data_IF_101623027721
#
_entry.id   IF_101623027721
#
_cell.length_a   1.000
_cell.length_b   1.000
_cell.length_c   1.000
_cell.angle_alpha   90.00
_cell.angle_beta   90.00
_cell.angle_gamma   90.00
#
_symmetry.space_group_name_H-M   'P 1'
#
loop_
_entity.id
_entity.type
_entity.pdbx_description
1 polymer ?
#
# COMPACT_ATOMS: atom_id res chain seq x y z
N UNK A 1 -2.83 4.86 -12.25
CA UNK A 1 -3.08 3.22 -12.39
C UNK A 1 -3.84 2.50 -13.78
N UNK A 2 -3.93 1.33 -14.36
CA UNK A 2 -4.81 0.65 -15.15
C UNK A 2 -5.03 -0.31 -14.35
N UNK A 3 -6.12 -0.88 -15.09
CA UNK A 3 -6.49 -2.18 -14.91
C UNK A 3 -6.48 -3.25 -16.59
N UNK A 4 -6.26 -4.58 -16.74
CA UNK A 4 -5.81 -5.33 -17.51
C UNK A 4 -7.15 -6.16 -17.60
N UNK A 5 -7.82 -6.85 -18.18
CA UNK A 5 -8.75 -7.76 -18.70
C UNK A 5 -9.85 -8.00 -17.73
N UNK A 6 -9.60 -8.48 -16.58
CA UNK A 6 -11.06 -9.08 -15.91
C UNK A 6 -12.05 -9.72 -17.10
N UNK A 7 -13.46 -10.36 -16.24
CA UNK A 7 -14.54 -10.83 -16.22
C UNK A 7 -14.85 -10.81 -18.21
N UNK A 8 -14.42 -10.15 -18.80
CA UNK A 8 -14.51 -9.38 -20.76
C UNK A 8 -12.91 -10.57 -21.26
N UNK A 9 -13.18 -11.75 -21.52
CA UNK A 9 -12.41 -12.81 -21.44
C UNK A 9 -11.67 -12.07 -22.95
N UNK A 10 -10.15 -12.72 -23.16
CA UNK A 10 -9.30 -12.56 -24.46
C UNK A 10 -8.34 -11.94 -24.37
N UNK A 11 -7.42 -11.29 -23.12
CA UNK A 11 -6.54 -10.10 -23.49
C UNK A 11 -5.59 -11.02 -22.74
N UNK A 12 -5.47 -12.00 -21.69
CA UNK A 12 -4.06 -12.55 -21.59
C UNK A 12 -4.23 -13.89 -22.73
N UNK A 13 -5.04 -14.55 -23.34
CA UNK A 13 -4.85 -15.60 -24.43
C UNK A 13 -4.26 -14.65 -25.23
N UNK A 14 -4.31 -13.71 -25.53
CA UNK A 14 -3.31 -12.91 -26.65
C UNK A 14 -1.82 -12.38 -26.21
N UNK A 15 -1.84 -12.47 -25.06
CA UNK A 15 -0.61 -12.36 -24.53
C UNK A 15 0.48 -13.57 -23.92
N UNK A 16 -0.58 -14.71 -23.81
CA UNK A 16 0.46 -16.34 -23.76
C UNK A 16 0.87 -16.95 -24.64
N UNK A 17 0.57 -16.55 -25.75
CA UNK A 17 0.92 -16.84 -27.30
C UNK A 17 2.16 -17.26 -27.27
N UNK A 18 2.97 -17.54 -28.95
CA UNK A 18 4.37 -16.94 -29.31
C UNK A 18 4.98 -15.43 -29.02
N UNK A 19 6.25 -15.71 -29.24
CA UNK A 19 6.84 -14.22 -28.78
C UNK A 19 5.89 -13.11 -29.60
N UNK A 20 6.29 -13.64 -31.09
CA UNK A 20 5.26 -12.27 -32.23
C UNK A 20 4.19 -12.35 -31.90
N UNK A 21 3.25 -13.23 -31.52
CA UNK A 21 2.19 -12.60 -30.94
C UNK A 21 2.09 -11.84 -29.39
N UNK A 22 3.20 -12.17 -29.01
CA UNK A 22 3.11 -11.36 -27.73
C UNK A 22 3.42 -9.76 -27.81
N UNK A 23 4.58 -9.65 -28.76
CA UNK A 23 5.03 -8.16 -28.95
C UNK A 23 3.65 -7.59 -29.72
N UNK A 24 3.00 -8.18 -30.53
CA UNK A 24 2.03 -7.33 -31.44
C UNK A 24 1.12 -6.97 -30.54
N UNK A 25 0.41 -7.73 -29.24
CA UNK A 25 -0.51 -7.20 -28.33
C UNK A 25 0.07 -6.49 -27.14
N UNK A 26 1.06 -7.03 -26.48
CA UNK A 26 1.95 -5.99 -25.59
C UNK A 26 2.54 -4.68 -26.11
N UNK A 27 2.73 -4.49 -27.39
CA UNK A 27 3.37 -3.18 -27.56
C UNK A 27 2.18 -1.74 -27.61
N UNK A 28 0.52 -2.32 -28.03
CA UNK A 28 -0.18 -1.50 -27.95
C UNK A 28 -0.45 -1.20 -26.37
N UNK A 29 -0.48 -1.95 -26.09
CA UNK A 29 -0.82 -2.05 -24.11
C UNK A 29 0.72 -1.04 -23.84
N UNK A 30 1.76 -1.00 -23.78
CA UNK A 30 2.90 -0.83 -23.45
C UNK A 30 2.96 0.89 -23.71
N UNK A 31 2.61 1.22 -25.16
CA UNK A 31 2.26 2.62 -25.41
C UNK A 31 1.08 3.59 -24.92
N UNK A 32 -0.14 2.80 -24.32
CA UNK A 32 -0.61 3.11 -23.76
C UNK A 32 -0.55 3.65 -22.53
N UNK A 33 -0.01 2.91 -22.36
CA UNK A 33 0.86 3.11 -20.35
C UNK A 33 1.70 4.49 -20.41
N UNK A 34 2.31 4.37 -21.69
CA UNK A 34 3.08 5.51 -21.91
C UNK A 34 2.38 6.82 -21.74
N UNK A 35 1.37 6.63 -23.09
CA UNK A 35 0.44 7.78 -23.04
C UNK A 35 -0.19 8.38 -22.38
N UNK A 36 -0.55 7.85 -21.55
CA UNK A 36 -1.15 8.35 -20.22
C UNK A 36 -0.49 8.28 -18.76
N UNK A 37 0.34 7.93 -18.78
CA UNK A 37 1.80 7.62 -17.87
C UNK A 37 0.95 7.11 -16.87
N UNK A 38 0.67 6.04 -16.57
CA UNK A 38 -0.19 5.02 -15.94
C UNK A 38 1.09 5.36 -14.74
N UNK A 39 0.69 4.96 -13.57
CA UNK A 39 1.66 5.05 -12.37
C UNK A 39 2.18 3.02 -12.64
N UNK A 40 0.73 2.54 -12.76
CA UNK A 40 1.21 1.05 -12.82
C UNK A 40 0.29 0.14 -13.38
N UNK A 41 -0.08 -0.61 -13.54
CA UNK A 41 -0.87 -1.65 -13.85
C UNK A 41 -1.45 -3.02 -12.91
N UNK A 42 -2.67 -3.41 -13.11
CA UNK A 42 -3.48 -4.27 -12.17
C UNK A 42 -3.56 -5.47 -13.40
N UNK A 43 -2.99 -6.89 -13.07
CA UNK A 43 -3.51 -8.07 -13.96
C UNK A 43 -4.46 -8.63 -13.25
N UNK A 44 -5.53 -8.17 -13.14
CA UNK A 44 -7.18 -9.14 -13.50
C UNK A 44 -7.15 -10.00 -14.24
N UNK A 45 -6.82 -11.11 -14.15
CA UNK A 45 -6.68 -12.57 -15.17
C UNK A 45 -7.49 -13.19 -14.48
N UNK A 46 -9.01 -13.12 -15.06
CA UNK A 46 -10.09 -13.86 -14.99
C UNK A 46 -10.17 -14.94 -16.44
N UNK A 47 -9.29 -15.60 -16.52
CA UNK A 47 -9.57 -16.50 -18.01
C UNK A 47 -7.94 -17.37 -17.36
N UNK A 48 -7.96 -18.70 -18.28
CA UNK A 48 -6.68 -19.70 -18.33
C UNK A 48 -5.66 -18.86 -18.94
N UNK A 49 -4.59 -18.64 -18.19
CA UNK A 49 -3.33 -18.64 -18.39
C UNK A 49 -1.87 -19.12 -17.71
N UNK A 50 -1.19 -19.33 -18.49
CA UNK A 50 0.23 -19.74 -17.84
C UNK A 50 1.12 -19.18 -17.59
N UNK A 51 1.53 -20.34 -16.48
CA UNK A 51 2.55 -19.31 -15.38
C UNK A 51 3.44 -19.04 -16.39
N UNK A 52 3.92 -19.45 -17.26
CA UNK A 52 5.07 -18.80 -18.29
C UNK A 52 4.52 -17.04 -18.89
N UNK A 53 3.79 -17.24 -18.97
CA UNK A 53 2.97 -16.18 -19.86
C UNK A 53 2.62 -14.91 -19.08
N UNK A 54 2.36 -15.02 -17.37
CA UNK A 54 1.99 -14.00 -16.81
C UNK A 54 3.44 -13.74 -16.10
N UNK A 55 4.38 -14.88 -15.74
CA UNK A 55 5.71 -14.40 -15.30
C UNK A 55 6.37 -13.41 -16.47
N UNK A 56 6.33 -14.03 -18.05
CA UNK A 56 6.90 -12.98 -19.35
C UNK A 56 6.49 -11.43 -19.60
N UNK A 57 4.73 -11.30 -19.21
CA UNK A 57 4.07 -10.24 -18.86
C UNK A 57 4.98 -9.18 -17.86
N UNK A 58 5.37 -9.64 -16.26
CA UNK A 58 5.64 -8.89 -15.54
C UNK A 58 6.78 -9.17 -15.56
N UNK A 59 7.72 -9.56 -16.03
CA UNK A 59 9.46 -9.33 -16.82
C UNK A 59 9.15 -8.02 -17.53
N UNK A 60 8.42 -8.00 -18.78
CA UNK A 60 8.44 -7.02 -19.39
C UNK A 60 8.14 -5.53 -19.30
N UNK A 61 6.53 -5.66 -18.11
CA UNK A 61 6.20 -4.22 -17.58
C UNK A 61 7.38 -3.70 -17.01
N UNK A 62 8.43 -4.31 -16.28
CA UNK A 62 9.36 -4.08 -14.99
C UNK A 62 10.75 -3.93 -15.59
N UNK A 63 10.93 -4.47 -17.19
CA UNK A 63 12.02 -4.13 -17.92
C UNK A 63 11.67 -2.47 -18.72
N UNK A 64 10.68 -2.48 -18.84
CA UNK A 64 10.35 -1.30 -20.00
C UNK A 64 9.87 -0.62 -18.96
N UNK A 65 8.84 -0.14 -17.75
CA UNK A 65 8.72 1.04 -17.10
C UNK A 65 9.65 1.03 -15.69
N UNK A 66 10.29 0.17 -15.08
CA UNK A 66 11.67 -0.10 -13.97
C UNK A 66 11.46 -0.44 -12.96
N UNK A 67 11.73 -0.24 -11.91
CA UNK A 67 11.00 -0.68 -10.60
C UNK A 67 10.05 0.07 -10.09
N UNK A 68 9.93 1.34 -10.15
CA UNK A 68 9.08 1.97 -9.44
C UNK A 68 7.64 2.03 -10.44
N UNK A 69 7.36 0.91 -11.52
CA UNK A 69 6.10 0.79 -11.89
C UNK A 69 5.17 0.00 -11.11
N UNK A 70 4.58 0.34 -10.83
CA UNK A 70 3.02 -0.51 -9.96
C UNK A 70 2.65 -1.93 -10.23
N UNK A 71 2.89 -2.89 -9.67
CA UNK A 71 2.54 -4.20 -10.81
C UNK A 71 1.18 -4.84 -9.80
N UNK A 72 0.54 -5.32 -10.31
CA UNK A 72 0.08 -6.02 -8.82
C UNK A 72 -1.34 -6.67 -9.48
N UNK A 73 -2.25 -7.79 -9.31
CA UNK A 73 -2.82 -8.93 -9.38
C UNK A 73 -4.37 -9.34 -8.94
N UNK A 74 -4.93 -9.40 -9.27
CA UNK A 74 -6.72 -9.48 -8.50
C UNK A 74 -7.08 -10.88 -8.26
N UNK A 75 -5.98 -11.66 -7.64
CA UNK A 75 -6.90 -13.19 -7.36
C UNK A 75 -8.28 -12.99 -7.06
N UNK A 76 -8.80 -14.36 -7.03
CA UNK A 76 -9.77 -14.55 -5.79
C UNK A 76 -9.50 -15.24 -4.89
N UNK A 77 -10.26 -14.82 -3.84
CA UNK A 77 -9.36 -14.77 -2.33
C UNK A 77 -8.90 -16.90 -2.27
N UNK A 78 -10.06 -17.55 -2.95
CA UNK A 78 -9.98 -19.12 -2.78
C UNK A 78 -8.65 -19.33 -3.71
N UNK A 79 -7.93 -18.86 -4.57
CA UNK A 79 -6.55 -19.25 -5.11
C UNK A 79 -5.28 -19.10 -4.23
N UNK A 80 -5.65 -17.57 -3.07
CA UNK A 80 -4.73 -17.61 -2.45
C UNK A 80 -4.97 -19.30 -1.40
N UNK A 81 -5.51 -19.86 -1.36
CA UNK A 81 -5.63 -20.81 -0.15
C UNK A 81 -5.14 -22.36 -1.06
N UNK A 82 -6.35 -22.29 -2.30
CA UNK A 82 -6.10 -23.45 -2.79
C UNK A 82 -6.12 -23.09 -4.58
N UNK A 83 -5.16 -23.11 -4.84
CA UNK A 83 -4.70 -23.15 -6.37
C UNK A 83 -5.50 -23.84 -7.42
N UNK A 84 -6.08 -24.74 -7.12
CA UNK A 84 -7.29 -25.52 -7.79
C UNK A 84 -8.56 -24.70 -7.91
N UNK A 85 -9.01 -23.28 -7.41
CA UNK A 85 -9.89 -22.56 -6.58
C UNK A 85 -9.38 -21.33 -7.17
N UNK A 86 -9.45 -20.80 -8.95
CA UNK A 86 -9.02 -20.07 -9.67
C UNK A 86 -9.76 -19.57 -10.79
N UNK A 87 -9.35 -18.31 -11.52
CA UNK A 87 -9.80 -18.20 -12.25
C UNK A 87 -8.65 -17.82 -13.31
N UNK A 88 -7.68 -17.95 -13.00
CA UNK A 88 -6.51 -17.23 -13.69
C UNK A 88 -5.43 -18.60 -14.35
N UNK A 89 -5.41 -19.41 -14.00
CA UNK A 89 -4.96 -20.91 -14.53
C UNK A 89 -3.93 -21.34 -13.80
N UNK A 90 -2.54 -20.22 -13.61
CA UNK A 90 -1.76 -20.44 -12.83
C UNK A 90 -1.78 -20.43 -11.59
N UNK A 91 -0.88 -21.29 -10.80
CA UNK A 91 -0.90 -21.08 -9.49
C UNK A 91 0.20 -19.69 -8.87
N UNK A 92 -0.75 -18.81 -7.71
CA UNK A 92 -0.55 -17.65 -7.03
C UNK A 92 0.43 -17.72 -6.28
N UNK A 93 0.94 -18.84 -5.46
CA UNK A 93 1.64 -19.57 -4.57
C UNK A 93 3.59 -19.74 -5.44
N UNK A 94 3.04 -20.36 -6.73
CA UNK A 94 4.24 -20.27 -7.77
C UNK A 94 4.86 -19.21 -8.18
N UNK A 95 4.04 -18.24 -8.62
CA UNK A 95 3.95 -17.07 -9.12
C UNK A 95 4.75 -15.57 -7.80
N UNK A 96 3.88 -15.85 -6.48
CA UNK A 96 4.85 -15.15 -5.75
C UNK A 96 6.11 -15.49 -5.41
N UNK A 97 6.49 -16.98 -5.11
CA UNK A 97 7.79 -17.75 -4.95
C UNK A 97 8.82 -17.33 -6.03
N UNK A 98 8.19 -16.94 -7.74
CA UNK A 98 9.36 -16.83 -8.70
C UNK A 98 9.45 -15.26 -9.09
N UNK A 99 8.59 -14.15 -8.79
CA UNK A 99 8.40 -13.10 -8.61
C UNK A 99 7.73 -12.14 -8.03
N UNK A 100 7.34 -12.13 -6.80
CA UNK A 100 6.78 -11.26 -5.79
C UNK A 100 7.55 -10.37 -5.69
N UNK A 101 9.09 -10.34 -5.84
CA UNK A 101 9.91 -9.26 -5.58
C UNK A 101 9.56 -8.07 -6.44
N UNK A 102 8.77 -8.56 -7.89
CA UNK A 102 8.21 -7.66 -8.53
C UNK A 102 6.70 -7.35 -8.54
N UNK A 103 5.79 -7.92 -7.57
CA UNK A 103 4.27 -7.60 -7.35
C UNK A 103 4.20 -7.12 -6.11
N UNK A 104 3.76 -5.68 -6.00
CA UNK A 104 3.54 -4.22 -5.08
C UNK A 104 2.85 -5.37 -3.74
N UNK A 105 1.10 -5.94 -4.66
CA UNK A 105 0.24 -6.39 -3.71
C UNK A 105 -0.63 -7.34 -4.69
N UNK A 106 -1.71 -8.13 -3.96
CA UNK A 106 -2.90 -8.75 -4.38
C UNK A 106 -4.07 -8.16 -4.28
N UNK A 107 -4.55 -7.61 -5.12
CA UNK A 107 -6.35 -7.24 -4.91
C UNK A 107 -7.26 -8.88 -4.71
N UNK A 108 -7.14 -8.74 -3.41
CA UNK A 108 -7.94 -9.72 -3.47
C UNK A 108 -9.28 -10.57 -3.32
N UNK A 109 -9.81 -10.61 -3.66
CA UNK A 109 -11.50 -11.08 -4.10
C UNK A 109 -12.09 -11.44 -3.00
N UNK A 110 -12.59 -10.80 -1.99
CA UNK A 110 -13.13 -12.03 -1.01
C UNK A 110 -14.81 -11.72 -1.61
N UNK A 111 -15.15 -12.28 -2.69
CA UNK A 111 -16.64 -11.82 -3.22
C UNK A 111 -16.88 -12.82 -4.29
N UNK A 112 -18.11 -13.08 -4.96
CA UNK A 112 -18.43 -13.84 -5.69
C UNK A 112 -18.83 -15.35 -5.37
N UNK A 113 -18.44 -15.59 -4.57
CA UNK A 113 -18.31 -16.75 -3.84
C UNK A 113 -16.49 -17.58 -3.57
N UNK A 114 -16.23 -17.20 -4.20
CA UNK A 114 -14.42 -16.50 -3.77
C UNK A 114 -14.23 -16.79 -2.56
N UNK A 115 -14.53 -16.08 -1.90
CA UNK A 115 -14.30 -14.78 -0.46
C UNK A 115 -15.34 -14.93 0.22
N UNK A 116 -14.93 -14.75 1.73
CA UNK A 116 -16.54 -14.00 2.73
C UNK A 116 -15.05 -12.51 3.58
N UNK A 117 -15.63 -11.78 3.73
CA UNK A 117 -15.29 -10.73 4.59
C UNK A 117 -15.94 -10.55 5.67
N UNK A 118 -17.07 -11.27 6.11
CA UNK A 118 -18.06 -11.11 7.15
C UNK A 118 -17.40 -11.06 8.57
N UNK A 119 -16.18 -12.30 8.39
CA UNK A 119 -14.82 -12.89 9.16
C UNK A 119 -13.80 -12.41 9.12
N UNK A 120 -12.79 -12.60 9.62
CA UNK A 120 -11.27 -12.30 9.67
C UNK A 120 -10.69 -13.73 9.23
N UNK A 121 -11.62 -14.93 9.59
CA UNK A 121 -11.41 -16.47 9.42
C UNK A 121 -10.52 -16.83 8.09
N UNK A 122 -10.95 -15.84 7.00
CA UNK A 122 -10.54 -16.42 5.84
C UNK A 122 -9.24 -15.94 5.37
N UNK A 123 -8.77 -14.33 6.08
CA UNK A 123 -7.59 -13.80 5.82
C UNK A 123 -6.30 -14.20 6.75
N UNK A 124 -6.28 -14.51 8.21
CA UNK A 124 -6.24 -15.30 8.87
C UNK A 124 -5.50 -16.69 8.22
N UNK A 125 -6.53 -17.20 7.41
CA UNK A 125 -5.93 -18.50 6.99
C UNK A 125 -4.82 -18.22 5.85
N UNK A 126 -4.71 -17.24 4.95
CA UNK A 126 -3.92 -16.83 4.23
C UNK A 126 -2.46 -16.80 4.72
N UNK A 127 -3.03 -15.57 5.93
CA UNK A 127 -1.50 -15.50 6.58
C UNK A 127 -0.83 -16.59 7.45
N UNK A 128 -1.62 -17.31 7.86
CA UNK A 128 -0.95 -19.24 8.51
C UNK A 128 -0.25 -19.52 7.32
N UNK A 129 -0.90 -19.51 5.56
CA UNK A 129 -0.42 -20.15 5.02
C UNK A 129 1.42 -19.74 4.42
N UNK A 130 1.34 -18.59 4.61
CA UNK A 130 2.38 -17.59 4.89
C UNK A 130 1.94 -16.52 3.51
N UNK A 131 1.11 -15.72 3.18
CA UNK A 131 1.02 -14.91 2.20
C UNK A 131 1.72 -13.46 3.59
N UNK A 132 2.35 -12.62 2.38
CA UNK A 132 2.37 -11.16 3.67
C UNK A 132 1.28 -10.49 3.72
N UNK A 133 1.25 -9.85 4.98
CA UNK A 133 0.17 -9.15 4.88
C UNK A 133 0.09 -7.79 4.41
N UNK A 134 0.96 -7.19 4.19
CA UNK A 134 1.37 -6.12 3.64
C UNK A 134 1.04 -6.01 1.61
N UNK A 135 1.12 -7.90 1.32
CA UNK A 135 0.51 -7.71 0.30
C UNK A 135 -0.75 -8.22 -0.04
N UNK A 136 -1.40 -8.34 0.63
CA UNK A 136 -3.30 -8.85 0.97
C UNK A 136 -3.80 -7.46 1.18
N UNK A 137 -4.44 -7.17 0.09
CA UNK A 137 -5.43 -6.08 0.09
C UNK A 137 -7.09 -6.41 -0.44
N UNK A 138 -7.88 -6.45 0.73
CA UNK A 138 -9.03 -7.32 0.90
C UNK A 138 -10.02 -6.04 0.09
N UNK A 139 -9.92 -7.07 -1.64
CA UNK A 139 -11.14 -6.70 -2.43
C UNK A 139 -12.56 -7.01 -2.00
N UNK A 140 -13.30 -5.98 -1.52
CA UNK A 140 -14.88 -5.81 -1.83
C UNK A 140 -15.54 -5.64 -2.56
N UNK A 141 -16.57 -5.77 -2.93
CA UNK A 141 -17.97 -5.24 -3.74
C UNK A 141 -18.73 -4.26 -2.86
N UNK A 142 -18.83 -2.81 -3.40
CA UNK A 142 -19.24 -1.64 -2.48
C UNK A 142 -20.49 -1.60 -2.88
N UNK A 143 -20.95 -2.31 -3.56
CA UNK A 143 -22.76 -2.22 -3.51
C UNK A 143 -22.82 -3.79 -4.05
N UNK A 144 -24.00 -4.07 -3.33
CA UNK A 144 -24.56 -5.57 -3.54
C UNK A 144 -25.03 -5.96 -5.16
N UNK A 145 -25.57 -4.58 -5.93
CA UNK A 145 -25.44 -4.89 -7.38
C UNK A 145 -24.34 -5.19 -8.57
N UNK A 146 -23.07 -4.67 -7.51
CA UNK A 146 -21.84 -5.44 -8.23
C UNK A 146 -21.66 -6.78 -8.34
N UNK A 147 -22.12 -7.31 -7.08
CA UNK A 147 -21.48 -8.78 -7.32
C UNK A 147 -22.11 -9.52 -6.19
N UNK A 148 -22.30 -10.69 -5.89
CA UNK A 148 -22.56 -11.03 -4.80
C UNK A 148 -21.59 -11.55 -3.67
N UNK A 149 -21.65 -11.13 -2.51
CA UNK A 149 -20.82 -11.42 -1.10
C UNK A 149 -20.66 -9.71 -0.49
N UNK A 150 -21.66 -8.91 -1.02
CA UNK A 150 -21.74 -7.99 0.05
C UNK A 150 -21.71 -7.41 1.45
N UNK A 151 -20.95 -7.25 2.31
CA UNK A 151 -20.76 -7.27 3.86
C UNK A 151 -21.36 -6.13 4.10
N UNK A 152 -22.36 -6.07 5.15
CA UNK A 152 -22.71 -4.99 5.78
C UNK A 152 -21.49 -4.15 6.65
N UNK A 153 -21.77 -3.17 6.81
CA UNK A 153 -20.62 -2.01 7.01
C UNK A 153 -20.17 -2.34 8.68
N UNK A 154 -21.34 -2.74 9.22
CA UNK A 154 -21.58 -3.04 11.10
C UNK A 154 -20.18 -3.90 10.94
N UNK A 155 -20.70 -5.40 10.24
CA UNK A 155 -19.56 -6.18 10.26
C UNK A 155 -18.28 -5.97 10.05
N UNK A 156 -18.16 -5.58 8.88
CA UNK A 156 -17.06 -4.93 7.94
C UNK A 156 -15.90 -4.74 8.75
N UNK A 157 -16.67 -3.44 9.74
CA UNK A 157 -15.93 -2.40 10.49
C UNK A 157 -15.11 -3.51 11.56
N UNK A 158 -15.92 -4.18 11.93
CA UNK A 158 -15.58 -5.23 13.27
C UNK A 158 -14.57 -5.87 12.58
N UNK A 159 -14.39 -6.37 11.30
CA UNK A 159 -13.03 -7.31 10.93
C UNK A 159 -12.13 -6.26 10.51
N UNK A 160 -12.15 -5.51 9.99
CA UNK A 160 -11.40 -5.01 9.31
C UNK A 160 -10.58 -3.83 10.90
N UNK A 161 -10.90 -3.29 11.81
CA UNK A 161 -10.94 -3.23 13.34
C UNK A 161 -9.58 -4.06 13.87
N UNK A 162 -10.17 -5.80 13.71
CA UNK A 162 -9.37 -6.80 14.01
C UNK A 162 -8.30 -6.74 13.33
N UNK A 163 -8.42 -6.88 12.07
CA UNK A 163 -6.96 -7.15 11.28
C UNK A 163 -6.06 -5.87 11.29
N UNK A 164 -6.64 -4.53 11.11
CA UNK A 164 -5.76 -3.29 11.52
C UNK A 164 -4.90 -3.24 12.74
N UNK A 165 -5.60 -4.01 13.91
CA UNK A 165 -5.63 -3.94 14.91
C UNK A 165 -3.88 -5.15 15.28
N UNK A 166 -4.41 -6.21 14.90
CA UNK A 166 -3.30 -7.72 14.25
C UNK A 166 -2.21 -6.99 13.63
N UNK A 167 -2.37 -6.59 12.51
CA UNK A 167 -1.19 -6.28 11.28
C UNK A 167 -0.87 -5.00 11.58
N UNK A 168 -1.15 -3.77 12.30
CA UNK A 168 -0.85 -2.21 11.96
C UNK A 168 -0.29 -1.99 11.13
N UNK A 169 0.69 -1.40 10.77
CA UNK A 169 1.66 -0.76 9.42
C UNK A 169 1.58 -1.80 8.19
N UNK A 170 1.44 -2.83 8.43
CA UNK A 170 1.96 -3.91 7.67
C UNK A 170 0.50 -4.57 7.06
N UNK A 171 -0.63 -3.67 7.38
CA UNK A 171 -1.92 -4.44 7.25
C UNK A 171 -2.40 -4.05 5.56
N UNK A 172 -1.89 -4.68 4.50
CA UNK A 172 -2.22 -4.19 3.23
C UNK A 172 -3.38 -3.32 2.96
N UNK A 173 -4.52 -3.24 3.30
CA UNK A 173 -5.73 -2.45 2.87
C UNK A 173 -6.85 -3.16 2.57
N UNK A 174 -7.52 -1.94 1.59
CA UNK A 174 -8.87 -2.58 0.71
C UNK A 174 -8.93 -2.06 -0.49
N UNK A 175 -10.13 -2.68 -1.13
CA UNK A 175 -10.08 -2.04 -2.19
C UNK A 175 -11.75 -2.44 -2.66
N UNK A 176 -12.00 -1.51 -3.17
CA UNK A 176 -13.53 -1.39 -3.69
C UNK A 176 -13.90 -1.31 -5.12
N UNK A 177 -14.73 -2.57 -5.41
CA UNK A 177 -15.46 -3.32 -7.12
C UNK A 177 -16.79 -2.66 -6.66
N UNK A 178 -16.99 -1.30 -7.15
CA UNK A 178 -16.39 -0.20 -7.69
C UNK A 178 -16.83 1.19 -7.49
N UNK A 179 -16.32 2.14 -8.00
CA UNK A 179 -16.71 3.44 -7.16
C UNK A 179 -17.90 4.05 -7.81
N UNK A 180 -18.40 3.98 -8.85
CA UNK A 180 -19.52 4.98 -9.09
C UNK A 180 -20.63 4.71 -8.35
N UNK A 181 -21.04 3.80 -8.05
CA UNK A 181 -22.75 3.55 -6.62
C UNK A 181 -22.29 3.21 -5.64
N UNK A 182 -21.13 3.14 -4.84
CA UNK A 182 -20.49 2.65 -4.16
C UNK A 182 -21.42 3.22 -2.92
N UNK A 183 -21.94 2.68 -1.98
CA UNK A 183 -22.81 2.51 -0.77
C UNK A 183 -22.07 3.12 0.10
N UNK A 184 -22.59 3.82 1.19
CA UNK A 184 -23.67 4.52 1.11
C UNK A 184 -24.11 5.18 0.45
N UNK A 185 -23.81 6.02 0.13
CA UNK A 185 -23.84 7.46 -0.68
C UNK A 185 -24.51 7.41 -2.09
N UNK A 186 -24.34 5.86 -2.65
CA UNK A 186 -24.79 5.87 -4.09
C UNK A 186 -24.07 6.63 -5.56
N UNK A 187 -25.01 6.41 -5.96
CA UNK A 187 -24.54 7.38 -7.22
C UNK A 187 -24.56 8.64 -6.77
N UNK A 188 -24.79 9.25 -5.97
CA UNK A 188 -25.35 10.39 -5.74
C UNK A 188 -23.81 11.28 -4.87
N UNK A 189 -23.22 10.21 -3.95
CA UNK A 189 -22.38 10.48 -2.80
C UNK A 189 -21.26 9.45 -3.40
N UNK A 190 -20.81 8.44 -3.91
CA UNK A 190 -20.09 7.34 -4.18
C UNK A 190 -19.10 7.36 -3.05
N UNK A 191 -18.18 8.80 -2.80
CA UNK A 191 -17.39 8.65 -2.21
C UNK A 191 -17.06 8.23 -0.50
N UNK A 192 -18.70 8.30 -0.08
CA UNK A 192 -18.98 8.57 1.34
C UNK A 192 -18.41 7.36 1.78
N UNK A 193 -18.10 6.25 0.92
CA UNK A 193 -17.31 4.55 0.85
C UNK A 193 -15.83 4.79 1.15
N UNK A 194 -15.79 5.40 0.51
CA UNK A 194 -13.93 5.38 0.60
C UNK A 194 -13.55 6.32 2.70
N UNK A 195 -14.63 6.88 2.61
CA UNK A 195 -14.74 8.24 3.44
C UNK A 195 -14.51 7.06 4.99
N UNK A 196 -15.27 6.21 4.71
CA UNK A 196 -15.93 4.88 5.96
C UNK A 196 -15.02 4.39 5.73
N UNK A 197 -14.15 3.85 4.78
CA UNK A 197 -12.95 2.56 5.09
C UNK A 197 -11.49 3.78 5.49
N UNK A 198 -11.63 5.08 5.42
CA UNK A 198 -10.88 5.90 5.88
C UNK A 198 -10.95 5.65 7.45
N UNK A 199 -11.89 5.84 8.00
CA UNK A 199 -12.56 6.15 9.20
C UNK A 199 -11.82 5.16 9.87
N UNK A 200 -11.66 3.75 9.15
CA UNK A 200 -11.49 2.56 9.82
C UNK A 200 -9.62 2.07 9.83
N UNK A 201 -9.83 2.71 8.40
CA UNK A 201 -8.24 2.00 8.33
C UNK A 201 -6.86 3.24 9.08
N UNK A 202 -7.70 4.55 9.27
CA UNK A 202 -6.41 5.90 9.66
C UNK A 202 -5.96 5.56 10.77
N UNK A 203 -6.47 4.94 11.39
CA UNK A 203 -5.75 4.41 12.94
C UNK A 203 -4.30 3.31 12.58
N UNK A 204 -4.39 2.75 11.61
CA UNK A 204 -3.34 1.79 11.52
C UNK A 204 -2.41 2.62 10.68
N UNK A 205 -2.66 3.46 9.61
CA UNK A 205 -1.70 3.97 8.25
C UNK A 205 -1.22 4.88 8.88
N UNK A 206 -1.61 5.73 9.97
CA UNK A 206 -0.97 7.39 10.04
C UNK A 206 -0.12 7.18 11.38
N UNK A 207 0.84 7.68 11.42
CA UNK A 207 1.61 8.09 13.30
C UNK A 207 0.25 9.39 13.18
N UNK A 208 -0.07 8.72 14.92
CA UNK A 208 -1.05 10.06 15.57
C UNK A 208 0.18 11.52 15.17
N UNK A 209 -0.69 12.68 14.54
CA UNK A 209 -0.31 13.96 14.46
C UNK A 209 0.10 14.73 15.79
N UNK A 210 1.53 14.51 15.67
CA UNK A 210 2.41 15.19 17.26
C UNK A 210 1.50 16.28 17.00
N UNK A 211 0.35 16.64 17.88
CA UNK A 211 0.17 17.99 18.48
C UNK A 211 0.93 19.10 18.90
N UNK A 212 1.36 19.43 18.02
CA UNK A 212 2.93 20.85 18.56
C UNK A 212 1.65 21.54 19.74
N UNK A 213 2.09 21.20 20.61
CA UNK A 213 1.61 21.69 22.22
C UNK A 213 2.49 23.04 21.70
N UNK A 214 1.78 24.37 21.13
CA UNK A 214 1.90 25.83 21.23
C UNK A 214 2.09 26.16 22.90
N UNK A 215 3.41 26.40 23.37
CA UNK A 215 3.71 26.44 24.87
C UNK A 215 2.66 28.08 24.84
N UNK A 216 1.74 27.53 26.00
CA UNK A 216 0.76 28.93 26.24
C UNK A 216 2.13 29.62 27.11
N UNK A 217 1.91 30.83 26.30
CA UNK A 217 2.46 32.03 26.86
C UNK A 217 2.35 32.88 27.74
N UNK A 218 1.81 32.20 29.35
CA UNK A 218 2.09 32.94 30.27
C UNK A 218 3.16 34.44 30.23
N UNK A 219 2.70 35.39 30.29
CA UNK A 219 3.61 36.32 30.43
C UNK A 219 3.81 36.74 32.00
N UNK A 220 5.21 36.48 31.73
CA UNK A 220 5.90 36.62 32.95
C UNK A 220 6.16 38.00 32.77
N UNK A 221 5.41 38.78 33.87
CA UNK A 221 6.15 40.27 34.01
C UNK A 221 7.22 40.23 34.74
N UNK A 222 8.49 40.28 34.29
CA UNK A 222 10.20 40.32 34.40
C UNK A 222 10.20 41.72 35.36
N UNK A 223 10.32 41.68 36.18
CA UNK A 223 10.86 42.70 37.07
C UNK A 223 12.54 43.00 36.59
N UNK A 224 12.79 44.34 36.17
CA UNK A 224 14.27 44.41 35.62
C UNK A 224 15.00 44.45 36.94
N UNK A 225 16.26 43.23 36.29
CA UNK A 225 17.40 43.34 36.73
C UNK A 225 18.76 44.60 35.78
N UNK A 226 19.10 45.47 36.61
CA UNK A 226 20.15 46.15 35.80
C UNK A 226 20.90 45.66 35.63
N UNK A 227 21.18 45.61 34.10
CA UNK A 227 22.41 45.37 32.84
C UNK A 227 23.36 46.30 33.21
N UNK A 228 24.63 46.00 34.00
CA UNK A 228 26.21 47.04 34.07
C UNK A 228 26.46 46.96 32.45
N UNK A 229 26.37 48.12 31.89
CA UNK A 229 26.58 48.41 30.64
C UNK A 229 28.21 48.56 30.81
N UNK A 230 29.17 47.92 30.43
CA UNK A 230 31.07 47.93 30.51
C UNK A 230 31.60 49.33 29.43
N UNK A 231 30.67 49.87 28.67
CA UNK A 231 31.14 51.28 27.88
C UNK A 231 31.11 52.11 27.99
N UNK A 232 31.97 52.38 29.80
CA UNK A 232 31.99 54.09 30.07
C UNK A 232 33.04 54.57 29.65
N UNK A 233 33.31 55.65 29.16
CA UNK A 233 34.86 56.44 28.43
C UNK A 233 36.18 55.94 29.33
N UNK A 234 36.17 55.72 30.49
CA UNK A 234 37.24 55.68 31.53
C UNK A 234 37.60 54.15 31.99
N UNK A 235 36.58 53.21 31.76
CA UNK A 235 37.23 51.89 31.98
C UNK A 235 38.16 50.65 31.46
N UNK A 236 38.97 50.44 32.84
CA UNK A 236 40.54 49.94 32.57
C UNK A 236 39.92 48.68 31.48
N UNK A 237 41.28 48.60 30.51
CA UNK A 237 41.45 47.73 29.39
C UNK A 237 40.95 46.23 30.23
N UNK A 238 40.01 45.39 29.63
CA UNK A 238 39.96 43.93 29.76
C UNK A 238 41.01 43.05 29.96
N UNK A 239 41.21 42.46 30.52
CA UNK A 239 42.53 41.54 30.43
C UNK A 239 42.15 40.39 29.66
N UNK A 240 43.19 40.08 28.91
CA UNK A 240 43.55 38.48 28.25
C UNK A 240 43.34 37.64 28.93
N UNK A 241 43.14 36.44 28.56
CA UNK A 241 42.41 34.94 28.80
C UNK A 241 43.82 34.57 28.97
N UNK A 242 44.53 33.68 30.17
CA UNK A 242 45.71 33.24 30.01
C UNK A 242 45.76 31.60 29.19
N UNK A 243 46.71 31.25 28.20
CA UNK A 243 46.71 30.54 27.79
C UNK A 243 46.45 29.17 28.52
N UNK A 244 45.63 28.31 27.72
CA UNK A 244 45.08 26.84 28.32
C UNK A 244 45.85 25.91 28.42
N UNK A 245 46.01 25.14 29.47
CA UNK A 245 46.79 23.55 29.20
C UNK A 245 46.34 22.53 29.05
N UNK A 246 46.38 22.16 27.77
CA UNK A 246 46.08 20.70 27.07
C UNK A 246 46.43 19.32 28.28
N UNK A 247 45.74 18.24 28.97
CA UNK A 247 46.17 17.07 29.59
C UNK A 247 46.12 16.23 28.76
N UNK A 248 46.54 15.39 27.79
CA UNK A 248 46.16 14.01 27.40
C UNK A 248 46.44 13.37 27.94
N UNK A 249 45.58 12.08 28.86
CA UNK A 249 45.51 10.90 29.53
C UNK A 249 46.47 10.23 28.68
N UNK A 250 47.59 9.61 29.39
CA UNK A 250 48.65 8.40 27.86
C UNK A 250 47.99 6.71 27.70
N UNK A 251 47.97 6.72 26.86
CA UNK A 251 47.36 5.15 26.62
C UNK A 251 49.42 4.72 27.05
N UNK A 252 48.94 4.03 28.11
CA UNK A 252 50.55 3.01 28.16
C UNK A 252 50.42 2.00 27.56
N UNK A 253 51.45 1.62 26.54
CA UNK A 253 51.58 0.02 26.26
C UNK A 253 53.10 -0.39 27.62
N UNK A 254 52.40 -1.66 27.66
CA UNK A 254 53.44 -2.95 27.73
C UNK A 254 52.90 -3.78 28.35
#
# INVERSE_FOLDING_TARGET
MGMLGGAAPGSYQRLDGSAEQFERYYTPVRDLIREHALDGLDLDVEEETSLDGIIRLIDRLRSDFGPAFIITLAPVAAAMLDFTKNLSGFDYEALEVMRGKDIAWYNTQFYCGWGDCSNPLMYNMMRYKGWPSEKLVIGLVTNPENGNGFVPFEMLGGVLNVLGAAHGKQFGGVMGWEYFNSMPGGRERPWEWAKFMTGLLRGHSLEPERKEIEPERKEVKTKASVEVDADSPDGAPPQLPKAFEYHSEGLEEE
#
